data_IF_054124391895
#
_entry.id   IF_054124391895
#
_cell.length_a   1.000
_cell.length_b   1.000
_cell.length_c   1.000
_cell.angle_alpha   90.00
_cell.angle_beta   90.00
_cell.angle_gamma   90.00
#
_symmetry.space_group_name_H-M   'P 1'
#
loop_
_entity.id
_entity.type
_entity.pdbx_description
1 polymer ?
#
# COMPACT_ATOMS: atom_id res chain seq x y z
N UNK A 1 19.19 -2.24 -6.61
CA UNK A 1 18.10 -1.73 -7.27
C UNK A 1 17.34 -1.33 -5.45
N UNK A 2 16.33 -0.33 -5.76
CA UNK A 2 15.24 -0.34 -4.76
C UNK A 2 14.14 -1.44 -4.75
N UNK A 3 13.94 -1.87 -3.74
CA UNK A 3 13.16 -2.90 -3.92
C UNK A 3 11.65 -2.64 -3.31
N UNK A 4 10.46 -2.88 -3.71
CA UNK A 4 9.27 -2.02 -3.02
C UNK A 4 8.91 -2.63 -1.65
N UNK A 5 9.53 -4.37 -1.19
CA UNK A 5 9.32 -4.82 -0.16
C UNK A 5 9.18 -4.03 0.77
N UNK A 6 10.03 -3.44 0.89
CA UNK A 6 10.45 -2.41 2.01
C UNK A 6 9.46 -1.20 2.50
N UNK A 7 9.05 -0.71 1.60
CA UNK A 7 8.04 0.37 1.24
C UNK A 7 6.74 -0.48 1.36
N UNK A 8 6.11 -1.72 1.00
CA UNK A 8 5.01 -2.31 1.19
C UNK A 8 5.18 -2.57 2.85
N UNK A 9 6.13 -3.03 3.65
CA UNK A 9 6.38 -3.28 4.58
C UNK A 9 5.55 -1.87 5.59
N UNK A 10 6.58 -1.12 5.37
CA UNK A 10 6.15 0.33 6.05
C UNK A 10 4.55 0.94 5.67
N UNK A 11 3.93 0.65 4.69
CA UNK A 11 2.55 1.22 4.58
C UNK A 11 2.23 0.16 5.20
N UNK A 12 1.85 -1.30 5.15
CA UNK A 12 1.11 -2.14 6.16
C UNK A 12 1.61 -1.42 7.64
N UNK A 13 2.98 -1.75 8.08
CA UNK A 13 3.29 -1.07 9.37
C UNK A 13 2.06 0.14 10.22
N UNK A 14 2.28 1.09 9.32
CA UNK A 14 1.64 2.14 9.33
C UNK A 14 -0.20 2.15 9.78
N UNK A 15 -0.56 1.01 8.50
CA UNK A 15 -1.98 1.07 8.42
C UNK A 15 -2.29 0.23 9.99
N UNK A 16 -1.73 -0.66 10.17
CA UNK A 16 -1.70 -1.50 12.03
C UNK A 16 -1.68 -0.45 12.86
N UNK A 17 -0.32 0.97 13.03
CA UNK A 17 -0.25 1.41 14.05
C UNK A 17 -1.37 2.48 14.19
N UNK A 18 -1.86 2.65 12.95
CA UNK A 18 -3.02 4.14 13.13
C UNK A 18 -4.14 3.20 13.15
N UNK A 19 -4.50 2.00 13.17
CA UNK A 19 -6.02 1.46 12.93
C UNK A 19 -6.58 1.74 11.59
N UNK A 20 -6.03 1.63 10.25
CA UNK A 20 -6.52 1.77 9.45
C UNK A 20 -6.66 0.74 9.14
N UNK A 21 -7.72 0.37 7.60
CA UNK A 21 -8.07 -0.73 7.48
C UNK A 21 -7.53 -0.85 5.47
N UNK A 22 -7.54 -2.43 5.26
CA UNK A 22 -7.41 -2.09 3.55
C UNK A 22 -8.48 -1.37 2.93
N UNK A 23 -9.80 -1.71 3.25
CA UNK A 23 -11.10 -1.12 3.24
C UNK A 23 -10.89 0.43 2.95
N UNK A 24 -9.72 1.20 3.43
CA UNK A 24 -9.81 2.65 3.46
C UNK A 24 -9.14 2.94 2.97
N UNK A 25 -8.12 2.13 2.10
CA UNK A 25 -6.72 2.97 1.13
C UNK A 25 -7.74 2.48 -0.33
N UNK A 26 -8.91 1.33 0.15
CA UNK A 26 -9.55 0.86 -1.13
C UNK A 26 -10.47 1.86 -1.72
N UNK A 27 -10.82 2.36 -0.90
CA UNK A 27 -11.99 3.91 -1.13
C UNK A 27 -11.59 4.97 -1.38
N UNK A 28 -10.30 5.28 -0.66
CA UNK A 28 -9.22 6.45 -0.97
C UNK A 28 -8.98 6.34 -2.60
N UNK A 29 -8.48 5.31 -3.00
CA UNK A 29 -7.76 5.45 -4.25
C UNK A 29 -9.20 4.67 -5.45
N UNK A 30 -10.10 4.70 -5.01
CA UNK A 30 -11.11 3.70 -5.69
C UNK A 30 -10.68 2.51 -6.63
N UNK A 31 -10.37 1.86 -5.62
CA UNK A 31 -9.77 0.45 -5.57
C UNK A 31 -10.63 -0.62 -5.00
N UNK A 32 -10.31 -2.10 -5.38
CA UNK A 32 -11.33 -3.00 -5.26
C UNK A 32 -10.12 -2.96 -3.33
N UNK A 33 -10.77 -3.66 -2.57
CA UNK A 33 -9.63 -4.16 -1.43
C UNK A 33 -9.36 -4.98 -1.54
N UNK A 34 -9.47 -6.54 -2.37
CA UNK A 34 -8.78 -6.97 -2.80
C UNK A 34 -7.50 -6.87 -3.60
N UNK A 35 -7.72 -5.89 -4.79
CA UNK A 35 -6.58 -5.34 -5.28
C UNK A 35 -5.12 -4.87 -3.81
N UNK A 36 -5.72 -4.09 -3.08
CA UNK A 36 -5.00 -3.46 -2.22
C UNK A 36 -4.37 -4.71 -1.47
N UNK A 37 -5.23 -5.51 -0.91
CA UNK A 37 -4.81 -6.84 -0.15
C UNK A 37 -3.80 -7.05 -0.85
N UNK A 38 -3.81 -7.81 -2.12
CA UNK A 38 -3.02 -8.22 -2.66
C UNK A 38 -1.70 -7.50 -3.01
N UNK A 39 -1.44 -6.01 -3.38
CA UNK A 39 -0.28 -5.30 -3.93
C UNK A 39 0.16 -5.50 -2.22
N UNK A 40 -0.35 -5.16 -1.15
CA UNK A 40 0.26 -5.27 -0.21
C UNK A 40 1.20 -6.09 0.62
N UNK A 41 0.74 -7.31 0.47
CA UNK A 41 0.63 -8.76 0.23
C UNK A 41 2.05 -9.39 -0.41
N UNK A 42 2.11 -8.31 -1.45
CA UNK A 42 3.60 -8.88 -2.64
C UNK A 42 3.18 -9.63 -3.23
N UNK A 43 1.37 -10.31 -3.49
CA UNK A 43 1.38 -11.34 -4.70
C UNK A 43 0.87 -10.64 -5.89
N UNK A 44 0.91 -9.45 -6.11
CA UNK A 44 0.44 -8.67 -7.03
C UNK A 44 1.85 -7.54 -7.08
N UNK A 45 2.52 -7.84 -8.44
CA UNK A 45 3.86 -6.86 -8.43
C UNK A 45 3.85 -6.29 -9.56
N UNK A 46 3.38 -5.27 -10.11
CA UNK A 46 3.15 -4.88 -11.61
C UNK A 46 3.59 -3.31 -11.25
N UNK A 47 3.54 -2.46 -12.43
CA UNK A 47 4.24 -1.15 -12.08
C UNK A 47 2.66 -0.45 -11.54
N UNK A 48 2.16 -0.17 -11.47
CA UNK A 48 0.04 0.06 -10.67
C UNK A 48 0.66 -0.30 -9.48
N UNK A 49 1.09 -1.82 -9.11
CA UNK A 49 1.22 -2.21 -7.43
C UNK A 49 2.11 -0.97 -6.92
N UNK A 50 3.39 -0.69 -7.52
CA UNK A 50 4.15 0.27 -7.17
C UNK A 50 3.69 1.81 -7.16
N UNK A 51 3.40 1.78 -8.43
CA UNK A 51 2.87 3.46 -8.30
C UNK A 51 1.93 3.24 -6.85
N UNK A 52 1.10 2.78 -6.34
CA UNK A 52 -0.22 2.50 -5.23
C UNK A 52 0.73 3.01 -3.88
N UNK A 53 1.86 2.08 -4.34
CA UNK A 53 2.81 1.89 -2.60
C UNK A 53 3.55 3.13 -2.80
N UNK A 54 3.80 3.80 -4.06
CA UNK A 54 4.95 4.80 -3.82
C UNK A 54 3.52 6.30 -3.48
N UNK A 55 2.64 6.17 -3.61
CA UNK A 55 1.53 6.97 -3.48
C UNK A 55 0.72 7.40 -2.15
N UNK A 56 0.91 5.96 -1.92
CA UNK A 56 0.17 5.94 -0.35
C UNK A 56 1.40 6.63 0.89
N UNK A 57 2.74 6.39 0.70
CA UNK A 57 4.12 6.37 0.85
C UNK A 57 3.90 7.90 1.15
N UNK A 58 3.73 8.96 0.53
CA UNK A 58 3.90 10.06 0.00
C UNK A 58 2.76 11.01 0.16
N UNK A 59 1.67 10.45 0.80
CA UNK A 59 0.01 10.86 0.81
C UNK A 59 -0.01 10.80 2.25
N UNK A 60 0.31 9.94 2.77
CA UNK A 60 0.56 9.58 4.00
C UNK A 60 2.06 10.21 4.93
N UNK A 61 2.99 10.09 4.31
CA UNK A 61 4.18 10.89 4.60
C UNK A 61 4.61 10.19 5.50
N UNK A 62 4.98 8.75 5.00
CA UNK A 62 5.30 7.23 6.03
C UNK A 62 7.36 7.14 5.24
N UNK A 63 7.51 7.67 6.84
CA UNK A 63 8.94 7.26 6.62
C UNK A 63 9.46 6.31 7.46
#
# INVERSE_FOLDING_TARGET
MPNMDGGRQKVRDYLKEHGLSMATLAVQYSMARQDVTNILNGKLKNPQANQLIARVIEDFKIR
#
